data_IF_977657935654
#
_entry.id   IF_977657935654
#
_cell.length_a   1.000
_cell.length_b   1.000
_cell.length_c   1.000
_cell.angle_alpha   90.00
_cell.angle_beta   90.00
_cell.angle_gamma   90.00
#
_symmetry.space_group_name_H-M   'P 1'
#
loop_
_entity.id
_entity.type
_entity.pdbx_description
1 polymer ?
#
# COMPACT_ATOMS: atom_id res chain seq x y z
N UNK A 1 -23.60 6.55 -5.26
CA UNK A 1 -23.24 7.03 -6.49
C UNK A 1 -22.29 6.14 -6.68
N UNK A 2 -21.68 5.18 -7.92
CA UNK A 2 -20.58 4.67 -8.10
C UNK A 2 -19.27 5.47 -8.18
N UNK A 3 -18.18 5.14 -7.48
CA UNK A 3 -16.91 6.05 -7.47
C UNK A 3 -15.80 6.12 -8.60
N UNK A 4 -16.27 4.89 -9.27
CA UNK A 4 -15.53 3.94 -10.55
C UNK A 4 -16.51 4.52 -11.82
N UNK A 5 -16.13 5.46 -12.70
CA UNK A 5 -16.50 4.88 -13.88
C UNK A 5 -17.00 3.96 -14.94
N UNK A 6 -17.92 3.59 -15.44
CA UNK A 6 -18.40 2.48 -16.13
C UNK A 6 -17.12 2.14 -17.26
N UNK A 7 -16.53 3.13 -17.91
CA UNK A 7 -15.77 2.76 -18.88
C UNK A 7 -14.50 2.92 -18.34
N UNK A 8 -13.61 3.15 -16.71
CA UNK A 8 -12.88 2.85 -16.11
C UNK A 8 -13.21 1.18 -15.59
N UNK A 9 -14.80 0.73 -15.33
CA UNK A 9 -14.80 -0.39 -14.94
C UNK A 9 -14.24 -1.26 -15.99
N UNK A 10 -14.83 -1.54 -17.09
CA UNK A 10 -14.58 -1.97 -18.27
C UNK A 10 -13.00 -2.16 -19.04
N UNK A 11 -12.05 -0.83 -18.75
CA UNK A 11 -10.80 -0.76 -18.78
C UNK A 11 -10.11 -2.11 -17.93
N UNK A 12 -10.76 -1.72 -16.43
CA UNK A 12 -9.78 -2.70 -15.06
C UNK A 12 -10.09 -3.95 -15.25
N UNK A 13 -11.57 -4.33 -16.04
CA UNK A 13 -12.00 -5.93 -15.97
C UNK A 13 -10.88 -6.83 -17.17
N UNK A 14 -10.32 -5.82 -18.40
CA UNK A 14 -9.44 -6.37 -19.48
C UNK A 14 -8.18 -6.48 -18.62
N UNK A 15 -8.07 -5.37 -17.96
CA UNK A 15 -6.73 -5.25 -17.21
C UNK A 15 -6.35 -6.50 -16.27
N UNK A 16 -7.77 -6.55 -15.29
CA UNK A 16 -7.59 -8.20 -14.42
C UNK A 16 -7.20 -8.95 -15.15
N UNK A 17 -8.11 -8.93 -16.39
CA UNK A 17 -8.37 -10.93 -17.01
C UNK A 17 -6.84 -10.98 -18.13
N UNK A 18 -6.47 -9.81 -18.25
CA UNK A 18 -4.83 -10.35 -18.56
C UNK A 18 -3.83 -10.65 -17.59
N UNK A 19 -3.63 -9.74 -16.42
CA UNK A 19 -2.47 -9.82 -15.45
C UNK A 19 -3.10 -10.76 -14.32
N UNK A 20 -4.14 -11.02 -13.48
CA UNK A 20 -3.92 -11.57 -12.40
C UNK A 20 -4.08 -12.74 -12.85
N UNK A 21 -3.32 -13.96 -11.87
CA UNK A 21 -2.98 -15.21 -12.00
C UNK A 21 -4.11 -15.94 -10.54
N UNK A 22 -3.28 -15.34 -9.59
CA UNK A 22 -3.99 -16.13 -8.31
C UNK A 22 -5.00 -15.31 -7.53
N UNK A 23 -5.78 -15.71 -6.93
CA UNK A 23 -7.10 -14.59 -6.20
C UNK A 23 -5.98 -14.22 -5.21
N UNK A 24 -6.79 -13.02 -4.71
CA UNK A 24 -6.11 -12.14 -4.14
C UNK A 24 -6.98 -11.09 -3.19
N UNK A 25 -7.02 -11.17 -2.03
CA UNK A 25 -7.38 -10.50 -1.03
C UNK A 25 -7.31 -8.70 -0.90
N UNK A 26 -8.35 -8.28 -0.88
CA UNK A 26 -8.48 -6.48 -0.75
C UNK A 26 -8.70 -6.28 0.94
N UNK A 27 -8.07 -6.85 1.86
CA UNK A 27 -8.84 -6.57 2.96
C UNK A 27 -9.23 -4.86 3.91
N UNK A 28 -10.01 -4.50 4.68
CA UNK A 28 -9.97 -3.14 4.21
C UNK A 28 -10.82 -3.21 6.44
N UNK A 29 -9.28 -2.42 7.30
CA UNK A 29 -9.83 -2.48 8.49
C UNK A 29 -10.94 -0.84 8.32
N UNK A 30 -11.97 -1.14 8.51
CA UNK A 30 -13.36 0.78 8.66
C UNK A 30 -12.93 1.00 10.62
N UNK A 31 -13.60 1.25 10.37
CA UNK A 31 -14.11 2.13 11.60
C UNK A 31 -15.64 2.73 11.42
N UNK A 32 -16.76 2.97 12.70
CA UNK A 32 -17.86 3.32 12.99
C UNK A 32 -17.40 4.80 13.42
N UNK A 33 -16.19 5.19 13.74
CA UNK A 33 -15.91 6.40 14.37
C UNK A 33 -16.65 7.49 13.78
N UNK A 34 -16.79 8.35 14.09
CA UNK A 34 -17.27 9.81 13.50
C UNK A 34 -16.02 10.70 13.06
N UNK A 35 -14.80 10.47 13.96
CA UNK A 35 -13.55 10.71 13.33
C UNK A 35 -12.57 10.35 11.88
N UNK A 36 -13.33 9.30 11.56
CA UNK A 36 -12.78 8.70 9.92
C UNK A 36 -12.98 9.45 9.08
N UNK A 37 -12.71 10.63 8.66
CA UNK A 37 -12.60 10.68 7.96
C UNK A 37 -13.59 10.61 5.97
N UNK A 38 -13.00 9.07 5.62
CA UNK A 38 -12.88 8.59 4.88
C UNK A 38 -13.20 6.61 4.87
N UNK A 39 -13.47 6.35 6.12
CA UNK A 39 -13.68 5.12 6.22
C UNK A 39 -15.04 4.58 5.49
N UNK A 40 -15.56 5.30 4.95
CA UNK A 40 -16.92 4.94 4.06
C UNK A 40 -16.70 4.82 2.82
N UNK A 41 -15.98 5.84 2.26
CA UNK A 41 -15.47 6.24 0.92
C UNK A 41 -14.59 4.98 0.51
N UNK A 42 -13.70 4.73 1.26
CA UNK A 42 -12.50 3.47 1.35
C UNK A 42 -13.21 1.58 1.30
N UNK A 43 -13.98 1.80 1.69
CA UNK A 43 -15.02 0.42 2.03
C UNK A 43 -15.85 0.79 1.04
N UNK A 44 -16.57 1.50 -0.05
CA UNK A 44 -17.25 1.78 -0.96
C UNK A 44 -15.69 1.48 -2.33
N UNK A 45 -15.43 1.88 -2.07
CA UNK A 45 -13.85 1.67 -3.19
C UNK A 45 -13.50 0.29 -3.43
N UNK A 46 -13.10 -0.27 -2.34
CA UNK A 46 -12.61 -1.54 -2.41
C UNK A 46 -13.83 -2.58 -2.52
N UNK A 47 -14.85 -2.15 -2.83
CA UNK A 47 -16.21 -3.04 -2.65
C UNK A 47 -16.34 -2.72 -4.47
N UNK A 48 -16.79 -1.75 -4.66
CA UNK A 48 -16.49 -1.18 -6.37
C UNK A 48 -15.17 -2.09 -7.07
N UNK A 49 -13.88 -2.15 -6.72
CA UNK A 49 -12.75 -2.49 -7.30
C UNK A 49 -13.21 -4.43 -6.95
N UNK A 50 -13.39 -4.88 -5.84
CA UNK A 50 -13.34 -6.15 -6.12
C UNK A 50 -14.70 -7.24 -6.83
N UNK A 51 -15.47 -5.71 -7.19
CA UNK A 51 -17.14 -6.68 -7.83
C UNK A 51 -16.14 -7.02 -9.31
N UNK A 52 -15.23 -6.18 -9.76
CA UNK A 52 -14.48 -6.03 -11.38
C UNK A 52 -14.66 -7.98 -11.44
N UNK A 53 -13.75 -7.86 -10.66
CA UNK A 53 -12.94 -9.95 -10.60
C UNK A 53 -13.34 -10.61 -9.63
N UNK A 54 -13.87 -11.68 -9.82
CA UNK A 54 -14.28 -12.84 -9.22
C UNK A 54 -12.92 -13.56 -8.39
N UNK A 55 -11.38 -13.00 -8.78
CA UNK A 55 -10.46 -12.94 -8.29
C UNK A 55 -9.85 -12.54 -7.20
N UNK A 56 -11.04 -11.01 -7.16
CA UNK A 56 -10.75 -10.14 -6.14
C UNK A 56 -11.84 -10.54 -4.76
N UNK A 57 -10.97 -10.97 -3.66
CA UNK A 57 -11.91 -10.94 -2.33
C UNK A 57 -11.85 -9.86 -1.31
N UNK A 58 -13.25 -9.40 -1.33
CA UNK A 58 -13.39 -8.46 -0.52
C UNK A 58 -13.71 -9.24 1.16
N UNK A 59 -12.16 -8.65 2.26
CA UNK A 59 -12.29 -9.04 3.97
C UNK A 59 -12.52 -7.79 4.39
N UNK A 60 -13.58 -7.69 4.92
CA UNK A 60 -14.02 -6.40 6.43
C UNK A 60 -13.90 -6.61 7.42
N UNK A 61 -13.03 -5.74 8.29
CA UNK A 61 -12.89 -5.80 9.43
C UNK A 61 -13.38 -4.29 10.31
N UNK A 62 -13.83 -4.53 11.32
CA UNK A 62 -14.35 -3.05 12.36
C UNK A 62 -12.95 -3.28 13.11
N UNK A 63 -12.25 -2.20 13.12
CA UNK A 63 -10.62 -2.24 13.47
C UNK A 63 -10.93 -2.24 14.97
N UNK A 64 -12.17 -1.74 16.11
CA UNK A 64 -12.08 -1.72 16.90
C UNK A 64 -12.92 -3.11 17.54
N UNK A 65 -13.40 -3.45 17.11
CA UNK A 65 -13.65 -4.60 17.37
C UNK A 65 -13.07 -6.25 16.88
N UNK A 66 -12.23 -6.04 15.86
CA UNK A 66 -11.69 -7.19 15.19
C UNK A 66 -10.01 -6.80 15.97
N UNK A 67 -9.80 -6.66 17.07
CA UNK A 67 -8.63 -5.94 17.19
C UNK A 67 -7.83 -6.77 17.76
N UNK A 68 -7.28 -8.39 17.78
CA UNK A 68 -6.75 -9.21 17.11
C UNK A 68 -6.78 -9.54 15.72
N UNK A 69 -7.02 -9.72 14.93
CA UNK A 69 -6.64 -9.30 13.29
C UNK A 69 -6.04 -8.25 12.99
N UNK A 70 -6.25 -7.10 13.54
CA UNK A 70 -6.00 -5.83 13.32
C UNK A 70 -4.15 -5.96 13.73
N UNK A 71 -4.08 -6.37 14.89
CA UNK A 71 -2.83 -6.96 16.03
C UNK A 71 -1.71 -8.29 14.73
N UNK A 72 -2.59 -9.13 14.15
CA UNK A 72 -2.29 -9.81 13.20
C UNK A 72 -1.69 -9.42 11.92
N UNK A 73 -2.28 -8.76 11.80
CA UNK A 73 -2.10 -7.86 10.17
C UNK A 73 -1.16 -6.44 10.59
N UNK A 74 -0.95 -6.20 11.68
CA UNK A 74 -0.02 -5.17 11.81
C UNK A 74 -0.33 -3.97 11.87
N UNK A 75 -1.89 -3.62 11.84
CA UNK A 75 -2.38 -2.24 11.38
C UNK A 75 -2.75 -1.58 12.31
N UNK A 76 -2.44 -0.15 12.66
CA UNK A 76 -2.46 0.43 14.09
C UNK A 76 -3.54 1.21 13.41
N UNK A 77 -3.87 1.87 12.77
CA UNK A 77 -5.19 3.16 12.11
C UNK A 77 -5.96 2.81 10.86
N UNK A 78 -6.85 3.74 10.94
CA UNK A 78 -7.71 3.05 10.08
C UNK A 78 -8.00 4.87 9.22
N UNK A 79 -8.87 4.37 8.60
CA UNK A 79 -8.89 3.40 7.22
C UNK A 79 -7.70 2.70 6.79
N UNK A 80 -7.54 1.49 6.75
CA UNK A 80 -6.54 0.68 6.75
C UNK A 80 -6.94 -0.48 5.27
N UNK A 81 -6.02 -0.07 4.11
CA UNK A 81 -6.58 -0.84 3.01
C UNK A 81 -5.21 -1.37 2.73
N UNK A 82 -4.75 -3.45 2.87
CA UNK A 82 -3.94 -4.55 2.72
C UNK A 82 -4.48 -5.09 1.45
N UNK A 83 -3.50 -5.04 0.70
CA UNK A 83 -3.33 -6.18 -0.73
C UNK A 83 -2.50 -7.30 -0.50
N UNK A 84 -3.09 -8.42 -0.36
CA UNK A 84 -2.50 -9.70 -0.15
C UNK A 84 -2.57 -10.59 -1.14
N UNK A 85 -1.80 -12.33 -1.21
CA UNK A 85 -2.28 -13.01 -1.86
C UNK A 85 -3.63 -13.88 -1.11
N UNK A 86 -4.59 -14.58 -1.60
CA UNK A 86 -5.52 -15.05 -0.63
C UNK A 86 -5.45 -15.68 0.45
N UNK A 87 -5.77 -15.68 1.63
CA UNK A 87 -5.56 -15.97 3.13
C UNK A 87 -4.04 -16.07 3.72
N UNK A 88 -3.42 -15.24 2.89
CA UNK A 88 -2.27 -15.04 3.64
C UNK A 88 -1.90 -14.43 4.89
N UNK A 89 -2.57 -12.94 5.23
CA UNK A 89 -3.13 -12.42 6.48
C UNK A 89 -1.36 -11.86 6.71
N UNK A 90 -0.84 -11.46 6.21
CA UNK A 90 0.53 -10.96 6.18
C UNK A 90 0.87 -9.49 6.42
N UNK A 91 -0.24 -8.48 5.79
CA UNK A 91 -0.59 -7.39 6.15
C UNK A 91 1.02 -6.39 5.03
N UNK A 92 1.31 -6.96 4.58
CA UNK A 92 2.70 -6.06 4.38
C UNK A 92 2.91 -4.85 3.26
N UNK A 93 1.52 -4.97 2.34
CA UNK A 93 1.56 -3.78 1.57
C UNK A 93 0.15 -3.38 1.64
N UNK A 94 0.32 -1.66 1.98
CA UNK A 94 -0.84 -1.37 2.82
C UNK A 94 -0.91 -0.10 2.16
N UNK A 95 -2.20 0.76 2.91
CA UNK A 95 -2.56 1.71 2.42
C UNK A 95 -3.35 2.42 3.95
N UNK A 96 -2.69 3.50 4.54
CA UNK A 96 -3.31 4.68 5.14
C UNK A 96 -4.11 5.34 4.69
N UNK A 97 -4.96 5.51 5.00
CA UNK A 97 -6.35 6.45 4.17
C UNK A 97 -6.51 6.03 2.68
N UNK A 98 -7.47 6.75 1.90
CA UNK A 98 -7.83 6.24 0.98
C UNK A 98 -7.16 6.65 -0.03
N UNK A 99 -6.97 5.56 -0.88
CA UNK A 99 -6.02 5.20 -2.51
C UNK A 99 -6.91 5.78 -3.33
N UNK A 100 -7.15 7.13 -3.35
CA UNK A 100 -7.77 7.83 -4.25
C UNK A 100 -7.18 8.64 -5.78
N UNK A 101 -7.49 9.19 -6.10
CA UNK A 101 -6.59 10.06 -7.09
C UNK A 101 -5.14 9.30 -7.82
N UNK A 102 -4.23 9.96 -8.03
CA UNK A 102 -3.30 9.00 -8.51
C UNK A 102 -3.09 7.56 -7.59
N UNK A 103 -2.97 7.66 -6.54
CA UNK A 103 -2.84 6.48 -5.66
C UNK A 103 -3.50 5.29 -5.66
N UNK A 104 -4.94 5.48 -6.95
CA UNK A 104 -5.50 4.56 -7.08
C UNK A 104 -5.15 3.50 -8.32
N UNK A 105 -4.11 4.19 -8.87
CA UNK A 105 -3.63 3.50 -10.24
C UNK A 105 -2.63 2.29 -9.20
N UNK A 106 -1.77 3.19 -8.32
CA UNK A 106 -0.86 2.43 -7.19
C UNK A 106 -1.84 1.15 -6.40
N UNK A 107 -2.76 1.10 -6.23
CA UNK A 107 -3.90 -0.04 -5.91
C UNK A 107 -3.62 -1.10 -6.84
N UNK A 108 -4.23 -0.32 -8.48
CA UNK A 108 -4.63 -1.50 -9.35
C UNK A 108 -3.02 -1.99 -9.30
N UNK A 109 -2.38 -1.30 -9.12
CA UNK A 109 -0.88 -2.35 -9.56
C UNK A 109 -0.28 -3.22 -8.67
N UNK A 110 -0.67 -3.23 -7.58
CA UNK A 110 -0.79 -3.61 -6.18
C UNK A 110 -1.09 -5.07 -6.62
N UNK A 111 -2.49 -5.07 -6.58
CA UNK A 111 -3.33 -6.15 -7.01
C UNK A 111 -2.65 -7.30 -8.11
N UNK A 112 -2.38 -6.59 -9.62
CA UNK A 112 -1.66 -7.49 -10.20
C UNK A 112 -0.40 -8.05 -9.85
N UNK A 113 0.69 -7.18 -9.12
CA UNK A 113 1.47 -7.85 -8.43
C UNK A 113 1.69 -9.03 -7.76
N UNK A 114 0.91 -8.73 -6.84
CA UNK A 114 0.40 -9.40 -5.55
C UNK A 114 -0.07 -10.68 -6.00
N UNK A 115 -1.12 -10.38 -7.34
CA UNK A 115 -1.68 -11.87 -7.54
C UNK A 115 -0.35 -12.36 -8.54
N UNK A 116 0.10 -12.38 -9.66
CA UNK A 116 1.69 -12.86 -9.87
C UNK A 116 2.31 -13.24 -8.94
N UNK A 117 2.86 -12.27 -7.59
CA UNK A 117 3.84 -12.46 -6.78
C UNK A 117 5.05 -12.08 -7.51
N UNK A 118 5.16 -11.60 -8.85
CA UNK A 118 5.99 -10.96 -10.13
C UNK A 118 6.24 -9.28 -9.62
N UNK A 119 7.15 -9.23 -8.58
CA UNK A 119 7.53 -7.61 -8.91
C UNK A 119 8.69 -7.04 -9.55
N UNK A 120 8.35 -6.71 -10.78
CA UNK A 120 9.52 -6.08 -11.61
C UNK A 120 10.15 -5.26 -10.95
N UNK A 121 11.58 -5.30 -10.55
CA UNK A 121 12.09 -4.92 -9.33
C UNK A 121 13.90 -4.97 -9.98
N UNK A 122 14.02 -3.57 -10.37
CA UNK A 122 15.97 -4.10 -10.98
C UNK A 122 16.46 -5.38 -10.03
N UNK A 123 17.34 -5.93 -10.67
CA UNK A 123 18.57 -6.93 -10.61
C UNK A 123 19.17 -6.15 -9.00
N UNK A 124 19.53 -4.97 -9.41
CA UNK A 124 20.70 -4.26 -8.18
C UNK A 124 19.89 -4.11 -6.99
N UNK A 125 18.64 -3.64 -6.93
CA UNK A 125 17.71 -3.23 -6.03
C UNK A 125 17.63 -4.81 -5.52
N UNK A 126 17.27 -6.20 -5.95
CA UNK A 126 17.06 -7.21 -6.07
C UNK A 126 17.93 -7.87 -5.02
N UNK A 127 19.05 -7.78 -5.51
CA UNK A 127 20.58 -8.09 -4.64
C UNK A 127 20.42 -6.80 -3.33
N UNK A 128 20.49 -6.05 -3.36
CA UNK A 128 20.29 -5.63 -1.81
C UNK A 128 19.36 -5.76 -1.06
N UNK A 129 17.99 -5.54 -1.36
CA UNK A 129 16.78 -5.71 -0.73
C UNK A 129 17.08 -7.81 -0.06
N UNK A 130 17.35 -8.25 -0.73
CA UNK A 130 17.05 -9.82 -0.64
C UNK A 130 18.53 -9.88 0.64
N UNK A 131 19.23 -8.99 1.32
CA UNK A 131 19.95 -8.98 2.22
C UNK A 131 19.49 -8.92 3.42
N UNK A 132 18.07 -7.72 2.97
CA UNK A 132 17.52 -7.79 4.48
C UNK A 132 16.61 -9.21 5.26
N UNK A 133 17.21 -9.34 6.68
CA UNK A 133 17.23 -10.43 7.29
C UNK A 133 16.18 -10.14 8.45
N UNK A 134 15.91 -8.26 9.00
CA UNK A 134 15.28 -7.76 10.26
C UNK A 134 14.29 -7.30 9.09
N UNK A 135 13.07 -6.73 9.90
CA UNK A 135 11.97 -6.48 9.91
C UNK A 135 12.44 -4.63 9.57
N UNK A 136 11.50 -4.46 8.00
CA UNK A 136 11.67 -2.91 8.13
C UNK A 136 10.62 -2.24 7.23
N UNK A 137 10.02 -1.14 7.83
CA UNK A 137 8.92 -0.48 7.65
C UNK A 137 9.39 0.39 6.53
N UNK A 138 8.90 0.90 5.60
CA UNK A 138 9.01 1.70 4.75
C UNK A 138 7.29 2.32 4.54
N UNK A 139 7.73 4.07 4.92
CA UNK A 139 6.25 4.86 4.68
C UNK A 139 6.58 5.86 3.49
N UNK A 140 5.50 5.78 3.27
CA UNK A 140 5.41 6.87 1.89
C UNK A 140 4.55 7.26 2.19
N UNK A 141 4.18 8.89 2.20
CA UNK A 141 3.70 9.84 2.23
C UNK A 141 3.08 10.48 1.13
N UNK A 142 1.82 10.72 1.62
CA UNK A 142 1.09 11.29 -0.36
C UNK A 142 0.23 11.95 -0.24
N UNK A 143 0.24 12.62 -1.18
CA UNK A 143 -1.93 13.36 -1.23
C UNK A 143 -1.88 12.79 -2.51
N UNK A 144 -3.70 12.65 -3.06
CA UNK A 144 -4.35 12.44 -4.12
C UNK A 144 -4.07 12.98 -5.27
N UNK A 145 -3.86 14.43 -4.93
CA UNK A 145 -2.97 14.76 -6.34
C UNK A 145 -1.73 15.07 -6.88
N UNK A 146 -0.88 14.07 -6.01
CA UNK A 146 0.59 14.05 -6.24
C UNK A 146 1.33 13.26 -7.57
N UNK A 147 1.45 13.39 -8.53
CA UNK A 147 1.49 12.60 -9.68
C UNK A 147 2.64 11.69 -10.01
N UNK A 148 3.78 12.17 -8.58
CA UNK A 148 4.95 10.98 -8.64
C UNK A 148 5.43 10.25 -7.04
N UNK A 149 3.73 10.41 -6.48
CA UNK A 149 3.68 9.66 -5.17
C UNK A 149 3.44 8.19 -6.18
N UNK A 150 2.29 7.51 -6.80
CA UNK A 150 2.30 6.29 -6.97
C UNK A 150 3.90 5.62 -7.44
N UNK A 151 4.80 6.09 -7.66
CA UNK A 151 5.77 5.31 -8.15
C UNK A 151 6.87 5.33 -7.07
N UNK A 152 6.72 5.99 -5.63
CA UNK A 152 7.58 6.04 -4.58
C UNK A 152 6.32 4.85 -3.53
N UNK A 153 5.41 4.62 -4.11
CA UNK A 153 4.24 3.59 -3.24
C UNK A 153 4.65 2.53 -4.21
N UNK A 154 4.59 1.97 -5.10
CA UNK A 154 4.61 0.82 -6.27
C UNK A 154 6.29 0.08 -5.49
N UNK A 155 7.02 1.33 -5.68
CA UNK A 155 8.28 1.03 -5.72
C UNK A 155 8.57 -0.19 -3.77
N UNK A 156 8.07 0.61 -3.31
CA UNK A 156 8.26 0.20 -1.77
C UNK A 156 7.17 -1.29 -1.57
N UNK A 157 5.76 -1.04 -1.83
CA UNK A 157 5.45 -2.35 -1.83
C UNK A 157 5.66 -3.53 -3.00
N UNK A 158 6.54 -3.03 -4.11
CA UNK A 158 7.50 -4.27 -4.70
C UNK A 158 8.81 -4.87 -3.75
N UNK A 159 9.37 -3.89 -2.92
CA UNK A 159 10.00 -4.53 -2.35
C UNK A 159 9.28 -5.16 -0.72
N UNK A 160 8.57 -4.78 -0.55
CA UNK A 160 7.60 -5.94 0.64
C UNK A 160 6.63 -7.15 -0.46
N UNK A 161 6.50 -7.41 -1.55
CA UNK A 161 6.44 -8.53 -2.05
C UNK A 161 7.52 -8.96 -2.56
N UNK A 162 8.71 -8.88 -2.71
CA UNK A 162 10.11 -9.28 -3.02
C UNK A 162 10.36 -9.85 -1.56
N UNK A 163 10.76 -9.19 -0.75
CA UNK A 163 11.75 -9.16 0.77
C UNK A 163 10.13 -9.73 2.04
N UNK A 164 10.50 -10.45 2.63
CA UNK A 164 9.04 -11.01 3.82
C UNK A 164 9.51 -10.46 5.10
N UNK A 165 10.68 -9.72 4.90
CA UNK A 165 10.65 -8.34 5.79
C UNK A 165 10.73 -7.25 5.83
N UNK A 166 9.87 -6.91 4.86
CA UNK A 166 9.77 -5.16 4.65
C UNK A 166 8.45 -5.57 4.38
N UNK A 167 7.98 -4.12 5.18
CA UNK A 167 6.29 -3.70 4.89
C UNK A 167 6.35 -2.84 3.86
N UNK A 168 5.43 -2.34 3.30
CA UNK A 168 5.51 -1.20 2.54
C UNK A 168 4.33 -0.28 2.62
N UNK A 169 4.39 1.05 2.83
CA UNK A 169 3.15 1.54 3.75
C UNK A 169 2.48 2.88 3.00
N UNK A 170 1.74 2.80 2.04
CA UNK A 170 1.57 4.21 1.78
C UNK A 170 0.58 5.22 2.90
N UNK A 171 1.03 6.46 3.29
CA UNK A 171 0.30 7.08 4.05
C UNK A 171 -0.71 8.74 3.64
N UNK A 172 -1.80 8.22 3.51
CA UNK A 172 -2.63 10.02 3.49
C UNK A 172 -2.52 10.99 4.18
N UNK A 173 -1.54 11.91 3.68
CA UNK A 173 -0.84 12.85 4.74
C UNK A 173 -2.00 13.61 5.30
N UNK A 174 -3.51 14.04 4.66
CA UNK A 174 -4.52 14.62 4.76
C UNK A 174 -4.97 14.12 6.06
N UNK A 175 -5.24 13.06 5.78
CA UNK A 175 -6.19 12.31 6.48
C UNK A 175 -5.38 11.78 7.96
N UNK A 176 -3.85 11.84 7.70
CA UNK A 176 -2.91 11.70 8.86
C UNK A 176 -2.32 12.43 9.35
N UNK A 177 -2.42 14.31 9.01
CA UNK A 177 -2.05 15.25 9.30
C UNK A 177 -0.99 15.37 10.39
N UNK A 178 -1.55 14.81 11.72
CA UNK A 178 -0.25 14.72 12.59
C UNK A 178 0.86 13.82 12.30
N UNK A 179 0.64 12.28 12.09
CA UNK A 179 1.68 11.64 11.74
C UNK A 179 2.59 12.23 10.53
N UNK A 180 2.13 12.88 9.79
CA UNK A 180 2.34 13.66 8.87
C UNK A 180 3.32 14.54 9.44
N UNK A 181 2.86 15.98 10.16
CA UNK A 181 3.56 16.85 10.80
C UNK A 181 4.83 16.10 11.61
N UNK A 182 4.51 15.03 12.45
CA UNK A 182 5.43 14.50 13.44
C UNK A 182 7.17 13.64 12.48
N UNK A 183 6.47 13.46 11.15
CA UNK A 183 7.90 12.88 10.29
C UNK A 183 8.38 13.85 9.67
N UNK A 184 7.53 15.33 9.91
CA UNK A 184 8.43 16.30 9.14
C UNK A 184 8.10 16.67 7.41
N UNK A 185 7.23 16.17 7.59
CA UNK A 185 6.39 16.21 5.79
C UNK A 185 5.99 17.46 5.12
N UNK A 186 7.14 18.28 4.48
CA UNK A 186 6.76 19.58 3.65
C UNK A 186 6.59 19.13 2.45
N UNK A 187 6.87 18.29 1.30
CA UNK A 187 6.27 17.92 0.20
C UNK A 187 6.50 16.23 0.24
N UNK A 188 5.94 15.77 -1.30
CA UNK A 188 5.45 14.51 -0.87
C UNK A 188 6.25 14.36 -2.84
N UNK A 189 6.40 12.78 -2.85
CA UNK A 189 6.24 11.89 -1.49
C UNK A 189 7.49 12.09 -1.07
N UNK A 190 7.18 11.60 0.33
CA UNK A 190 8.03 11.84 1.42
C UNK A 190 8.09 10.68 2.07
N UNK A 191 9.70 9.54 2.00
CA UNK A 191 9.71 8.06 2.08
C UNK A 191 10.56 8.56 4.02
N UNK A 192 10.14 7.36 4.65
CA UNK A 192 10.71 7.35 6.37
C UNK A 192 10.57 5.81 6.00
N UNK A 193 12.53 5.70 6.24
CA UNK A 193 12.56 4.08 6.53
C UNK A 193 12.87 4.29 8.56
N UNK A 194 12.05 3.02 8.73
CA UNK A 194 12.00 2.49 10.52
C UNK A 194 12.71 3.61 11.17
N UNK A 195 11.93 5.52 11.02
CA UNK A 195 12.06 6.15 11.18
C UNK A 195 13.38 7.19 11.38
N UNK A 196 14.47 6.10 10.67
CA UNK A 196 15.95 6.61 10.92
C UNK A 196 16.28 7.12 9.90
N UNK A 197 16.06 6.58 8.56
CA UNK A 197 15.98 7.16 7.29
C UNK A 197 15.24 7.97 6.09
N UNK A 198 15.48 9.14 5.95
CA UNK A 198 14.19 10.29 5.36
C UNK A 198 14.95 10.61 3.97
N UNK A 199 13.74 10.83 2.74
CA UNK A 199 14.38 11.19 2.05
C UNK A 199 12.85 11.51 1.42
N UNK A 200 13.03 12.60 0.33
CA UNK A 200 11.59 13.56 -0.77
C UNK A 200 12.21 12.96 -2.18
N UNK A 201 11.22 12.94 -2.67
CA UNK A 201 10.87 12.33 -4.43
C UNK A 201 10.80 11.19 -4.54
N UNK A 202 10.70 10.34 -5.88
CA UNK A 202 10.30 8.90 -6.24
C UNK A 202 11.16 8.69 -7.07
N UNK A 203 12.64 7.85 -6.25
CA UNK A 203 13.97 7.85 -6.93
C UNK A 203 13.61 6.13 -7.82
N UNK A 204 14.29 5.99 -8.58
CA UNK A 204 14.54 4.70 -9.51
C UNK A 204 15.01 3.33 -8.03
N UNK A 205 14.29 2.38 -8.26
CA UNK A 205 14.33 1.11 -7.21
C UNK A 205 15.75 0.62 -6.96
N UNK A 206 17.13 0.86 -7.70
CA UNK A 206 18.42 1.04 -6.95
C UNK A 206 18.76 1.79 -6.05
N UNK A 207 18.30 3.39 -6.04
CA UNK A 207 18.97 4.29 -5.55
C UNK A 207 17.76 4.07 -3.88
N UNK A 208 16.62 3.74 -4.13
CA UNK A 208 15.49 3.26 -3.29
C UNK A 208 16.04 2.29 -2.62
N UNK A 209 16.50 1.26 -3.02
CA UNK A 209 17.01 0.11 -2.18
C UNK A 209 18.30 0.51 -1.29
N UNK A 210 19.45 2.12 -1.76
CA UNK A 210 20.48 2.14 -1.28
C UNK A 210 19.99 2.42 0.15
N UNK A 211 18.61 3.79 0.17
CA UNK A 211 18.24 4.03 1.44
C UNK A 211 17.86 2.94 2.22
N UNK A 212 16.80 2.22 1.75
CA UNK A 212 16.92 0.98 2.58
C UNK A 212 18.02 0.49 3.31
N UNK A 213 18.51 0.02 2.49
CA UNK A 213 20.42 -1.09 2.76
C UNK A 213 20.61 0.39 4.13
N UNK A 214 21.11 1.70 4.11
CA UNK A 214 21.16 2.20 5.02
C UNK A 214 20.39 2.64 6.47
N UNK A 215 18.99 2.25 5.96
CA UNK A 215 18.57 2.25 7.44
C UNK A 215 18.55 1.05 7.94
N UNK A 216 18.46 -0.16 7.21
CA UNK A 216 19.10 -1.54 7.86
C UNK A 216 20.16 -1.70 8.56
N UNK A 217 21.44 -0.71 8.26
CA UNK A 217 22.58 -0.66 8.76
C UNK A 217 23.02 -0.06 10.22
N UNK A 218 21.41 0.99 10.57
CA UNK A 218 21.04 1.26 12.15
C UNK A 218 20.14 0.23 12.56
N UNK A 219 19.82 -0.43 12.14
CA UNK A 219 18.98 -1.72 12.80
C UNK A 219 19.66 -2.96 14.02
#
# INVERSE_FOLDING_TARGET
MSLIKKEDQEYLKSEFEKHLKEDVDIVVFTSSDSECKYCKETLELATEVSAIDSRIHLVVYDFDKDKAKAKKFGIEKYPATVVEKHGDETGRVRYYGIPSGYEFGSLIEDLKIVSSGEADVSSKAMEIISKIDKPMKIQVFVTPTCPYCPKAVTTAHKFAVRNKNITGEMVESMEFEKEAEEAGVSSVPHIVINKDVQFVGAYPDDQFAEYVMEAYKHT
#
